data_IF_672054397751
#
_entry.id   IF_672054397751
#
_cell.length_a   1.000
_cell.length_b   1.000
_cell.length_c   1.000
_cell.angle_alpha   90.00
_cell.angle_beta   90.00
_cell.angle_gamma   90.00
#
_symmetry.space_group_name_H-M   'P 1'
#
loop_
_entity.id
_entity.type
_entity.pdbx_description
1 polymer ?
#
# COMPACT_ATOMS: atom_id res chain seq x y z
N UNK A 1 -2.92 12.32 -19.95
CA UNK A 1 -1.95 12.36 -19.15
C UNK A 1 -2.37 12.69 -17.74
N UNK A 2 -2.27 12.77 -16.94
CA UNK A 2 -2.59 13.16 -15.22
C UNK A 2 -2.40 14.59 -14.93
N UNK A 3 -1.48 15.08 -15.69
CA UNK A 3 -1.56 16.70 -15.61
C UNK A 3 -2.66 17.18 -16.14
N UNK A 4 -3.27 16.94 -17.25
CA UNK A 4 -4.41 17.20 -18.29
C UNK A 4 -5.35 17.05 -17.73
N UNK A 5 -5.66 16.92 -16.46
CA UNK A 5 -6.81 16.15 -15.58
C UNK A 5 -6.81 17.14 -14.22
N UNK A 6 -5.87 18.17 -14.46
CA UNK A 6 -5.08 19.05 -12.93
C UNK A 6 -4.27 18.09 -11.77
N UNK A 7 -4.43 16.88 -12.22
CA UNK A 7 -3.46 15.98 -10.69
C UNK A 7 -1.68 15.93 -11.14
N UNK A 8 -1.34 16.29 -10.28
CA UNK A 8 0.12 15.88 -9.96
C UNK A 8 0.63 14.89 -9.24
N UNK A 9 1.35 14.41 -10.46
CA UNK A 9 2.14 13.30 -10.07
C UNK A 9 3.15 13.21 -8.71
N UNK A 10 2.84 12.14 -7.49
CA UNK A 10 4.21 12.41 -6.73
C UNK A 10 4.93 11.42 -6.60
N UNK A 11 5.85 11.65 -7.74
CA UNK A 11 6.61 10.46 -7.85
C UNK A 11 8.55 11.63 -7.99
N UNK A 12 8.94 11.01 -7.21
CA UNK A 12 10.28 11.90 -7.48
C UNK A 12 11.49 11.67 -8.16
N UNK A 13 11.34 12.56 -9.39
CA UNK A 13 12.69 12.55 -10.54
C UNK A 13 13.40 12.08 -9.82
N UNK A 14 14.78 11.12 -10.75
CA UNK A 14 16.04 11.36 -10.26
C UNK A 14 16.89 12.39 -10.58
N UNK A 15 17.59 12.97 -9.70
CA UNK A 15 17.95 14.28 -9.94
C UNK A 15 19.44 14.65 -10.50
N UNK A 16 19.32 14.79 -11.75
CA UNK A 16 20.46 15.08 -13.17
C UNK A 16 20.52 16.28 -12.99
N UNK A 17 19.49 17.06 -13.15
CA UNK A 17 19.43 18.61 -13.95
C UNK A 17 19.19 19.34 -12.48
N UNK A 18 19.22 20.76 -12.68
CA UNK A 18 18.40 21.56 -11.40
C UNK A 18 16.76 21.74 -11.68
N UNK A 19 16.16 21.53 -12.89
CA UNK A 19 15.17 21.43 -13.00
C UNK A 19 14.36 20.15 -12.02
N UNK A 20 15.16 19.05 -12.19
CA UNK A 20 14.71 17.90 -11.13
C UNK A 20 14.71 17.95 -9.77
N UNK A 21 15.59 19.25 -8.99
CA UNK A 21 16.04 19.50 -8.16
C UNK A 21 14.45 19.96 -7.96
N UNK A 22 14.27 21.13 -8.13
CA UNK A 22 12.88 22.15 -8.18
C UNK A 22 11.89 21.61 -8.32
N UNK A 23 11.47 20.48 -9.51
CA UNK A 23 10.60 19.72 -9.44
C UNK A 23 9.95 18.97 -8.25
N UNK A 24 11.30 18.11 -7.75
CA UNK A 24 11.20 17.35 -6.27
C UNK A 24 10.81 18.71 -4.93
N UNK A 25 11.63 19.36 -5.27
CA UNK A 25 11.34 20.90 -3.77
C UNK A 25 9.94 21.47 -3.82
N UNK A 26 9.29 21.14 -5.09
CA UNK A 26 7.72 21.69 -5.22
C UNK A 26 6.90 21.10 -4.47
N UNK A 27 7.17 19.39 -4.08
CA UNK A 27 6.24 17.86 -4.01
C UNK A 27 5.75 18.61 -2.34
N UNK A 28 4.74 17.49 -2.60
CA UNK A 28 4.06 17.98 -0.83
C UNK A 28 4.90 16.54 -0.39
N UNK A 29 5.58 16.80 0.42
CA UNK A 29 6.53 16.08 1.16
C UNK A 29 5.16 14.91 2.15
N UNK A 30 4.52 15.39 2.68
CA UNK A 30 3.67 14.52 3.49
C UNK A 30 2.49 13.72 2.52
N UNK A 31 1.90 14.45 1.39
CA UNK A 31 1.70 13.07 0.46
C UNK A 31 2.46 12.24 -0.08
N UNK A 32 3.67 12.59 -0.86
CA UNK A 32 4.77 11.69 -0.92
C UNK A 32 5.13 10.65 -0.28
N UNK A 33 5.14 10.78 1.41
CA UNK A 33 5.20 10.33 2.39
C UNK A 33 4.27 8.85 2.52
N UNK A 34 3.09 8.85 2.03
CA UNK A 34 2.20 7.99 1.75
C UNK A 34 2.45 6.45 1.32
N UNK A 35 3.80 7.02 0.13
CA UNK A 35 4.12 5.96 -0.64
C UNK A 35 4.69 5.12 0.27
N UNK A 36 5.08 5.00 1.50
CA UNK A 36 5.84 3.99 2.18
C UNK A 36 4.99 3.18 3.05
N UNK A 37 3.75 3.42 2.66
CA UNK A 37 3.02 2.43 3.61
C UNK A 37 2.10 1.15 2.50
N UNK A 38 1.77 2.02 1.05
CA UNK A 38 1.91 1.21 0.12
C UNK A 38 3.29 0.24 -0.61
N UNK A 39 3.80 0.70 -0.10
CA UNK A 39 5.41 -0.15 -0.06
C UNK A 39 5.70 -0.83 0.69
N UNK A 40 5.08 -0.55 1.87
CA UNK A 40 5.09 -1.62 2.88
C UNK A 40 4.12 -2.93 2.71
N UNK A 41 3.38 -2.52 2.23
CA UNK A 41 1.95 -3.24 2.15
C UNK A 41 2.28 -4.23 1.14
N UNK A 42 2.68 -4.04 -0.06
CA UNK A 42 3.25 -4.59 -1.32
C UNK A 42 4.56 -5.52 -0.56
N UNK A 43 5.07 -5.32 0.09
CA UNK A 43 6.44 -5.95 0.57
C UNK A 43 5.96 -7.29 1.67
N UNK A 44 4.87 -6.84 2.10
CA UNK A 44 4.27 -8.32 3.09
C UNK A 44 3.43 -9.07 2.16
N UNK A 45 2.78 -8.57 1.83
CA UNK A 45 2.32 -9.40 0.39
C UNK A 45 3.11 -10.37 -0.30
N UNK A 46 3.76 -9.74 -0.81
CA UNK A 46 5.19 -10.39 -1.47
C UNK A 46 6.02 -11.74 -0.45
N UNK A 47 6.10 -11.36 0.46
CA UNK A 47 6.40 -12.39 1.71
C UNK A 47 5.69 -13.60 1.82
N UNK A 48 4.60 -12.91 2.04
CA UNK A 48 3.72 -14.38 2.52
C UNK A 48 2.80 -15.05 1.54
N UNK A 49 2.49 -14.27 0.14
CA UNK A 49 1.85 -14.99 -0.93
C UNK A 49 2.74 -15.24 -1.99
N UNK A 50 4.06 -15.35 -2.06
CA UNK A 50 5.45 -15.19 -2.77
C UNK A 50 5.01 -13.91 -3.67
N UNK A 51 6.47 -13.53 -4.80
CA UNK A 51 6.31 -12.55 -5.42
C UNK A 51 6.08 -12.60 -6.76
N UNK A 52 6.01 -14.25 -7.50
CA UNK A 52 6.17 -14.40 -8.80
C UNK A 52 4.54 -14.87 -8.70
N UNK A 53 4.05 -14.97 -9.93
CA UNK A 53 3.07 -14.49 -10.30
C UNK A 53 2.65 -15.84 -11.82
N UNK A 54 2.07 -17.00 -11.55
CA UNK A 54 1.62 -17.84 -12.49
C UNK A 54 1.60 -17.88 -13.72
N UNK A 55 0.38 -16.51 -13.92
CA UNK A 55 -0.26 -16.58 -14.99
C UNK A 55 0.76 -15.71 -15.98
N UNK A 56 1.13 -16.50 -17.03
CA UNK A 56 1.76 -16.07 -18.96
C UNK A 56 0.93 -15.25 -19.03
N UNK A 57 -0.48 -15.01 -19.21
CA UNK A 57 -1.44 -14.10 -19.86
C UNK A 57 -1.13 -12.25 -19.15
N UNK A 58 -0.98 -11.25 -19.50
CA UNK A 58 -0.49 -9.97 -19.25
C UNK A 58 -2.02 -9.55 -18.23
N UNK A 59 -3.25 -9.92 -18.83
CA UNK A 59 -4.81 -9.54 -17.98
C UNK A 59 -4.80 -10.42 -16.86
N UNK A 60 -4.58 -11.63 -16.86
CA UNK A 60 -4.42 -12.68 -15.48
C UNK A 60 -3.51 -12.83 -14.79
N UNK A 61 -2.07 -12.08 -15.01
CA UNK A 61 -1.46 -11.91 -14.73
C UNK A 61 -1.62 -10.66 -13.22
N UNK A 62 -2.30 -9.04 -13.51
CA UNK A 62 -3.12 -8.35 -12.80
C UNK A 62 -4.28 -8.55 -11.80
N UNK A 63 -5.56 -9.38 -12.42
CA UNK A 63 -6.02 -10.20 -11.43
C UNK A 63 -5.66 -11.03 -10.66
N UNK A 64 -4.40 -12.27 -10.76
CA UNK A 64 -3.78 -12.93 -9.36
C UNK A 64 -2.79 -11.84 -8.79
N UNK A 65 -2.42 -10.60 -9.16
CA UNK A 65 -1.80 -9.53 -8.08
C UNK A 65 -2.61 -8.74 -6.94
N UNK A 66 -3.74 -8.81 -7.96
CA UNK A 66 -5.41 -7.77 -7.58
C UNK A 66 -5.67 -9.34 -6.26
N UNK A 67 -5.92 -10.18 -6.64
CA UNK A 67 -6.36 -11.55 -5.81
C UNK A 67 -5.26 -11.41 -4.33
N UNK A 68 -4.55 -11.54 -4.39
CA UNK A 68 -3.50 -11.61 -3.88
C UNK A 68 -3.52 -10.58 -2.52
N UNK A 69 -3.98 -9.12 -2.82
CA UNK A 69 -4.29 -8.12 -2.09
C UNK A 69 -5.66 -8.36 -1.49
N UNK A 70 -6.76 -8.49 -2.31
CA UNK A 70 -8.12 -9.03 -1.85
C UNK A 70 -7.45 -9.90 -0.44
N UNK A 71 -6.87 -10.92 -0.67
CA UNK A 71 -6.84 -12.14 0.24
C UNK A 71 -6.36 -11.30 1.86
N UNK A 72 -5.27 -10.15 1.33
CA UNK A 72 -4.52 -9.87 2.57
C UNK A 72 -4.96 -8.86 3.47
N UNK A 73 -6.42 -8.61 2.22
CA UNK A 73 -7.15 -7.16 3.28
C UNK A 73 -8.15 -7.80 4.05
N UNK A 74 -8.69 -9.21 3.22
CA UNK A 74 -9.64 -10.05 4.21
C UNK A 74 -9.08 -10.13 5.54
N UNK A 75 -7.80 -11.04 5.16
CA UNK A 75 -7.23 -11.56 6.85
C UNK A 75 -7.01 -10.61 7.44
N UNK A 76 -6.80 -9.84 6.58
CA UNK A 76 -5.83 -8.41 7.90
C UNK A 76 -7.16 -7.41 8.77
N UNK A 77 -8.29 -7.21 7.92
CA UNK A 77 -10.05 -6.84 8.51
C UNK A 77 -10.45 -8.35 9.74
N UNK A 78 -10.53 -9.42 9.00
CA UNK A 78 -10.52 -10.66 10.17
C UNK A 78 -9.47 -10.53 11.34
N UNK A 79 -8.44 -9.89 11.37
CA UNK A 79 -7.43 -10.16 12.35
C UNK A 79 -7.63 -9.23 13.42
N UNK A 80 -7.79 -7.96 13.06
CA UNK A 80 -8.50 -6.52 13.78
C UNK A 80 -9.39 -6.70 14.05
N UNK A 81 -10.64 -7.56 13.79
CA UNK A 81 -11.85 -7.43 14.53
C UNK A 81 -11.76 -8.77 15.82
N UNK A 82 -10.64 -9.78 15.15
CA UNK A 82 -10.66 -10.85 16.16
C UNK A 82 -9.73 -9.79 17.70
N UNK A 83 -8.74 -9.43 17.40
CA UNK A 83 -7.90 -8.96 18.37
C UNK A 83 -8.79 -7.35 19.36
N UNK A 84 -10.13 -6.69 18.72
CA UNK A 84 -10.87 -6.27 19.19
C UNK A 84 -11.79 -6.51 19.81
N UNK A 85 -12.33 -7.79 19.84
CA UNK A 85 -12.80 -8.48 20.81
C UNK A 85 -12.56 -8.95 21.56
N UNK A 86 -10.81 -9.73 21.79
CA UNK A 86 -9.99 -10.25 22.66
C UNK A 86 -9.49 -8.77 23.59
N UNK A 87 -9.97 -7.54 23.24
CA UNK A 87 -9.27 -6.33 23.61
C UNK A 87 -10.54 -5.94 24.70
N UNK A 88 -11.91 -5.93 24.29
CA UNK A 88 -13.26 -5.83 24.65
C UNK A 88 -13.45 -7.06 25.89
N UNK A 89 -12.90 -8.33 25.65
CA UNK A 89 -13.16 -9.53 26.68
C UNK A 89 -12.00 -9.00 27.57
N UNK A 90 -11.29 -8.52 27.49
CA UNK A 90 -10.16 -8.03 28.68
C UNK A 90 -10.92 -6.93 29.63
N UNK A 91 -11.02 -5.68 28.58
CA UNK A 91 -11.52 -4.94 29.76
C UNK A 91 -12.76 -5.05 30.52
N UNK A 92 -13.90 -6.01 30.05
CA UNK A 92 -14.47 -6.72 30.84
C UNK A 92 -14.39 -7.59 31.87
N UNK A 93 -13.02 -8.29 31.56
CA UNK A 93 -13.01 -9.23 33.49
C UNK A 93 -12.08 -8.62 33.72
N UNK A 94 -10.75 -7.41 33.68
CA UNK A 94 -10.23 -6.95 33.94
C UNK A 94 -10.84 -5.41 34.41
N UNK A 95 -12.10 -5.21 34.72
CA UNK A 95 -12.59 -3.98 35.32
C UNK A 95 -13.64 -4.80 36.66
N UNK A 96 -13.46 -5.45 37.39
CA UNK A 96 -13.82 -6.08 38.45
C UNK A 96 -12.65 -5.97 39.30
#
# INVERSE_FOLDING_TARGET
>A
MLRGRGVRPLIKHREFKPYDRAANARMDKELYGQRNMAETANSVIKRRYGDHVRSRKCHHQFREIIGKCIVYNIERAIKSLVLNIQAIIQKLFYKA
#
